data_IF_202583836834
#
_entry.id   IF_202583836834
#
_cell.length_a   1.000
_cell.length_b   1.000
_cell.length_c   1.000
_cell.angle_alpha   90.00
_cell.angle_beta   90.00
_cell.angle_gamma   90.00
#
_symmetry.space_group_name_H-M   'P 1'
#
loop_
_entity.id
_entity.type
_entity.pdbx_description
1 polymer ?
#
# COMPACT_ATOMS: atom_id res chain seq x y z
N UNK A 1 -62.88 -71.78 104.14
CA UNK A 1 -62.42 -70.41 104.91
C UNK A 1 -61.96 -69.26 104.34
N UNK A 2 -62.19 -68.14 104.05
CA UNK A 2 -62.06 -67.14 102.72
C UNK A 2 -60.70 -66.30 103.17
N UNK A 3 -59.96 -65.93 102.27
CA UNK A 3 -58.48 -64.84 101.86
C UNK A 3 -57.95 -64.80 100.90
N UNK A 4 -58.33 -64.36 99.85
CA UNK A 4 -58.24 -63.16 99.15
C UNK A 4 -56.70 -62.66 99.18
N UNK A 5 -56.61 -62.05 98.00
CA UNK A 5 -55.78 -60.96 97.43
C UNK A 5 -53.96 -61.14 96.81
N UNK A 6 -53.40 -60.92 96.04
CA UNK A 6 -53.55 -59.93 95.19
C UNK A 6 -52.46 -59.85 93.91
N UNK A 7 -52.50 -59.34 92.41
CA UNK A 7 -51.77 -59.48 91.44
C UNK A 7 -51.10 -58.05 91.54
N UNK A 8 -49.58 -58.27 91.02
CA UNK A 8 -49.23 -57.29 90.44
C UNK A 8 -48.39 -57.07 89.47
N UNK A 9 -48.14 -56.79 88.51
CA UNK A 9 -47.55 -56.75 86.78
C UNK A 9 -46.49 -55.28 87.21
N UNK A 10 -45.16 -56.19 87.18
CA UNK A 10 -44.07 -54.65 86.99
C UNK A 10 -43.58 -54.99 85.70
N UNK A 11 -43.54 -54.19 84.84
CA UNK A 11 -43.25 -53.61 83.41
C UNK A 11 -40.95 -53.59 84.04
N UNK A 12 -40.50 -54.27 82.65
CA UNK A 12 -39.37 -54.40 82.60
C UNK A 12 -38.95 -53.15 81.61
N UNK A 13 -38.11 -52.03 81.64
CA UNK A 13 -37.78 -50.97 80.97
C UNK A 13 -36.17 -51.42 81.08
N UNK A 14 -35.39 -51.33 79.61
CA UNK A 14 -34.38 -52.09 79.62
C UNK A 14 -33.51 -50.48 80.16
N UNK A 15 -32.70 -50.71 81.23
CA UNK A 15 -31.63 -49.88 81.63
C UNK A 15 -30.05 -50.19 81.15
N UNK A 16 -30.00 -49.17 80.11
CA UNK A 16 -28.63 -49.18 79.81
C UNK A 16 -27.44 -49.26 81.03
N UNK A 17 -26.58 -50.30 81.44
CA UNK A 17 -25.66 -50.35 82.25
C UNK A 17 -25.18 -49.09 82.18
N UNK A 18 -24.51 -48.53 83.75
CA UNK A 18 -23.59 -47.15 83.80
C UNK A 18 -22.85 -47.53 83.44
N UNK A 19 -21.76 -46.24 82.92
CA UNK A 19 -20.80 -45.61 82.39
C UNK A 19 -19.82 -46.25 83.37
N UNK A 20 -18.55 -47.10 83.56
CA UNK A 20 -17.73 -46.94 84.92
C UNK A 20 -17.03 -46.02 84.11
N UNK A 21 -16.59 -44.70 84.85
CA UNK A 21 -15.78 -44.00 84.62
C UNK A 21 -14.68 -44.37 85.79
N UNK A 22 -13.51 -44.35 85.42
CA UNK A 22 -11.88 -44.70 86.27
C UNK A 22 -11.22 -43.88 86.31
N UNK A 23 -10.58 -42.54 87.70
CA UNK A 23 -10.16 -41.74 87.50
C UNK A 23 -8.34 -42.41 87.23
N UNK A 24 -7.56 -41.50 86.18
CA UNK A 24 -5.93 -42.00 86.23
C UNK A 24 -5.55 -42.06 87.88
N UNK A 25 -4.72 -43.24 88.09
CA UNK A 25 -3.90 -43.39 89.05
C UNK A 25 -2.66 -42.08 89.18
N UNK A 26 -2.02 -41.78 90.17
CA UNK A 26 -1.13 -40.75 90.00
C UNK A 26 0.15 -42.20 88.95
N UNK A 27 0.33 -41.50 87.69
CA UNK A 27 0.99 -41.91 86.90
C UNK A 27 2.69 -41.95 87.64
N UNK A 28 2.93 -40.90 88.38
CA UNK A 28 4.47 -40.86 89.15
C UNK A 28 4.37 -41.21 90.65
N UNK A 29 3.99 -42.31 90.81
CA UNK A 29 4.95 -42.90 92.29
C UNK A 29 5.83 -43.03 92.09
N UNK A 30 6.60 -41.72 92.51
CA UNK A 30 8.08 -41.67 93.19
C UNK A 30 8.28 -41.81 94.68
N UNK A 31 9.36 -42.86 94.89
CA UNK A 31 9.16 -43.37 96.27
C UNK A 31 9.90 -42.42 97.11
N UNK A 32 9.62 -40.86 96.44
CA UNK A 32 10.55 -39.93 97.75
C UNK A 32 9.35 -38.48 97.51
N UNK A 33 8.45 -38.97 98.11
CA UNK A 33 7.40 -37.49 98.93
C UNK A 33 8.47 -36.78 99.53
N UNK A 34 8.63 -35.52 98.61
CA UNK A 34 8.63 -34.48 98.89
C UNK A 34 7.80 -33.45 98.54
N UNK A 35 6.25 -33.27 98.72
CA UNK A 35 5.53 -31.83 98.58
C UNK A 35 5.08 -31.50 97.11
N UNK A 36 5.28 -32.57 96.13
CA UNK A 36 5.19 -31.65 94.62
C UNK A 36 4.47 -33.01 94.11
N UNK A 37 3.93 -33.85 94.46
CA UNK A 37 3.38 -35.21 93.70
C UNK A 37 1.71 -35.25 93.46
N UNK A 38 1.18 -34.35 94.08
CA UNK A 38 -0.52 -33.92 93.85
C UNK A 38 -0.14 -32.47 92.85
N UNK A 39 0.42 -31.71 92.69
CA UNK A 39 0.22 -30.97 91.88
C UNK A 39 0.93 -31.16 90.41
N UNK A 40 1.99 -32.29 90.10
CA UNK A 40 2.40 -32.15 89.04
C UNK A 40 1.54 -33.47 88.19
N UNK A 41 0.53 -33.81 89.30
CA UNK A 41 -0.39 -34.88 88.77
C UNK A 41 -1.76 -33.94 88.33
N UNK A 42 -1.91 -33.06 88.94
CA UNK A 42 -3.19 -32.36 88.32
C UNK A 42 -2.93 -31.20 87.21
N UNK A 43 -1.30 -30.85 87.07
CA UNK A 43 -0.72 -30.47 85.89
C UNK A 43 -1.10 -30.86 85.12
N UNK A 44 -0.49 -32.13 84.71
CA UNK A 44 -0.21 -33.43 83.77
C UNK A 44 -1.72 -33.76 83.45
N UNK A 45 -2.51 -34.48 83.95
CA UNK A 45 -3.59 -35.20 83.93
C UNK A 45 -5.05 -34.04 84.07
N UNK A 46 -4.92 -33.52 84.81
CA UNK A 46 -5.81 -33.05 85.42
C UNK A 46 -6.81 -34.19 86.41
N UNK A 47 -8.38 -33.30 86.37
CA UNK A 47 -9.41 -34.29 86.43
C UNK A 47 -9.89 -34.90 85.32
N UNK A 48 -9.23 -35.83 85.17
CA UNK A 48 -9.14 -37.17 83.79
C UNK A 48 -9.97 -38.58 84.35
N UNK A 49 -10.62 -38.69 83.77
CA UNK A 49 -11.36 -40.15 83.74
C UNK A 49 -10.85 -41.01 82.34
N UNK A 50 -10.81 -42.43 82.76
CA UNK A 50 -10.76 -43.25 81.71
C UNK A 50 -12.14 -44.13 81.43
N UNK A 51 -12.39 -43.62 80.77
CA UNK A 51 -13.83 -44.69 80.35
C UNK A 51 -13.82 -45.83 79.87
N UNK A 52 -13.08 -46.86 80.89
CA UNK A 52 -12.76 -48.35 80.43
C UNK A 52 -13.81 -48.97 79.19
N UNK A 53 -14.62 -48.59 78.96
CA UNK A 53 -15.35 -49.25 78.24
C UNK A 53 -15.42 -48.63 76.85
N UNK A 54 -14.93 -47.83 76.70
CA UNK A 54 -14.95 -46.87 75.14
C UNK A 54 -13.60 -46.14 74.58
N UNK A 55 -12.72 -46.94 76.15
CA UNK A 55 -10.99 -46.25 75.64
C UNK A 55 -10.87 -44.40 75.49
N UNK A 56 -11.96 -43.75 75.80
CA UNK A 56 -12.36 -42.67 75.89
C UNK A 56 -11.54 -41.58 76.84
N UNK A 57 -10.92 -40.64 77.05
CA UNK A 57 -10.62 -39.76 77.89
C UNK A 57 -11.95 -38.88 78.20
N UNK A 58 -12.20 -38.97 79.52
CA UNK A 58 -12.87 -37.46 79.70
C UNK A 58 -12.14 -36.32 80.84
N UNK A 59 -12.36 -35.35 80.26
CA UNK A 59 -11.58 -34.46 80.79
C UNK A 59 -12.63 -33.45 81.59
N UNK A 60 -12.18 -33.40 83.09
CA UNK A 60 -13.23 -32.24 83.93
C UNK A 60 -12.19 -30.62 84.15
N UNK A 61 -13.13 -29.88 83.82
CA UNK A 61 -12.21 -28.34 84.61
C UNK A 61 -11.90 -28.26 86.20
N UNK A 62 -11.09 -28.10 86.42
CA UNK A 62 -11.25 -27.60 88.01
C UNK A 62 -12.17 -26.89 89.09
N UNK A 63 -12.76 -25.72 88.30
CA UNK A 63 -13.78 -24.81 88.73
C UNK A 63 -15.36 -25.08 87.53
N UNK A 64 -16.44 -24.26 87.52
CA UNK A 64 -17.44 -24.46 87.26
C UNK A 64 -17.80 -23.22 86.56
N UNK A 65 -16.35 -22.77 86.16
CA UNK A 65 -16.60 -21.68 85.09
C UNK A 65 -15.10 -21.64 84.66
N UNK A 66 -14.65 -22.56 84.48
CA UNK A 66 -12.98 -22.63 83.81
C UNK A 66 -13.84 -23.75 82.44
N UNK A 67 -12.73 -24.31 81.56
CA UNK A 67 -12.37 -25.84 80.74
C UNK A 67 -11.67 -25.99 80.91
N UNK A 68 -11.84 -27.43 81.13
CA UNK A 68 -10.59 -28.56 81.03
C UNK A 68 -9.08 -27.88 80.51
N UNK A 69 -8.17 -27.84 80.85
CA UNK A 69 -6.61 -27.51 80.70
C UNK A 69 -6.02 -28.22 80.89
N UNK A 70 -5.64 -29.48 81.45
CA UNK A 70 -4.57 -30.60 81.37
C UNK A 70 -3.62 -30.17 80.33
N UNK A 71 -2.56 -30.96 80.84
CA UNK A 71 -1.15 -30.98 79.74
C UNK A 71 -1.64 -32.13 78.79
N UNK A 72 -2.63 -32.66 79.26
CA UNK A 72 -2.42 -34.09 78.39
C UNK A 72 -3.90 -33.58 77.45
N UNK A 73 -5.11 -33.06 78.00
CA UNK A 73 -6.10 -32.34 77.35
C UNK A 73 -5.49 -31.21 76.04
N UNK A 74 -4.52 -30.66 76.70
CA UNK A 74 -4.55 -29.16 75.64
C UNK A 74 -3.04 -30.27 74.84
N UNK A 75 -2.40 -31.03 74.90
CA UNK A 75 -1.73 -31.69 74.12
C UNK A 75 -2.38 -32.60 72.91
N UNK A 76 -3.33 -33.16 73.04
CA UNK A 76 -4.23 -34.10 72.62
C UNK A 76 -5.17 -32.96 71.25
N UNK A 77 -5.78 -32.14 71.67
CA UNK A 77 -6.05 -30.70 71.29
C UNK A 77 -5.57 -30.10 70.58
N UNK A 78 -3.71 -29.48 70.66
CA UNK A 78 -3.45 -28.76 70.00
C UNK A 78 -2.64 -29.94 68.80
N UNK A 79 -1.83 -31.14 68.82
CA UNK A 79 -1.56 -32.11 68.18
C UNK A 79 -2.22 -32.58 67.01
N UNK A 80 -4.11 -32.36 67.55
CA UNK A 80 -5.39 -32.66 66.19
C UNK A 80 -5.39 -31.52 65.23
N UNK A 81 -5.26 -30.48 66.15
CA UNK A 81 -5.54 -29.05 65.26
C UNK A 81 -4.27 -28.38 64.16
N UNK A 82 -3.17 -29.15 65.11
CA UNK A 82 -1.60 -28.59 64.65
C UNK A 82 -1.59 -29.78 63.08
N UNK A 83 -1.57 -31.31 63.13
CA UNK A 83 -1.55 -32.25 62.49
C UNK A 83 -2.52 -33.24 61.91
N UNK A 84 -3.88 -32.53 62.40
CA UNK A 84 -5.06 -33.35 61.71
C UNK A 84 -5.16 -34.65 62.75
N UNK A 85 -5.96 -35.66 61.97
CA UNK A 85 -6.61 -37.07 62.70
C UNK A 85 -6.98 -37.53 61.19
N UNK A 86 -7.00 -39.13 61.53
CA UNK A 86 -7.31 -39.88 60.31
C UNK A 86 -8.64 -40.72 61.31
N UNK A 87 -9.44 -41.31 60.32
CA UNK A 87 -10.27 -42.33 60.96
C UNK A 87 -10.17 -43.47 61.98
N UNK A 88 -10.22 -43.37 63.27
CA UNK A 88 -10.13 -44.28 64.23
C UNK A 88 -9.13 -43.38 64.98
N UNK A 89 -8.65 -42.49 65.03
CA UNK A 89 -7.64 -41.29 66.13
C UNK A 89 -8.36 -41.19 67.15
N UNK A 90 -8.22 -40.89 68.36
CA UNK A 90 -8.49 -40.34 69.63
C UNK A 90 -8.45 -39.01 69.58
N UNK A 91 -10.09 -38.33 69.35
CA UNK A 91 -10.07 -36.85 69.18
C UNK A 91 -10.82 -36.29 70.04
N UNK A 92 -10.58 -34.82 69.84
CA UNK A 92 -10.95 -34.04 70.98
C UNK A 92 -12.68 -33.40 69.83
N UNK A 93 -13.77 -33.98 70.50
CA UNK A 93 -14.94 -33.60 69.42
C UNK A 93 -14.88 -31.82 69.25
N UNK A 94 -15.12 -31.27 68.67
CA UNK A 94 -14.90 -29.87 67.57
C UNK A 94 -16.38 -29.82 67.27
N UNK A 95 -16.48 -28.00 67.64
CA UNK A 95 -18.14 -27.74 67.02
C UNK A 95 -17.61 -27.49 65.66
N UNK A 96 -18.52 -26.50 64.85
CA UNK A 96 -18.40 -25.87 63.59
C UNK A 96 -17.34 -24.56 63.65
N UNK A 97 -17.30 -24.32 64.75
CA UNK A 97 -15.80 -23.32 65.09
C UNK A 97 -14.72 -23.64 65.14
N UNK A 98 -14.86 -25.01 65.42
CA UNK A 98 -13.42 -25.91 65.76
C UNK A 98 -12.88 -25.80 67.32
N UNK A 99 -14.04 -25.58 68.15
CA UNK A 99 -13.88 -25.26 69.59
C UNK A 99 -14.34 -26.59 70.01
N UNK A 100 -13.94 -27.34 71.11
CA UNK A 100 -14.08 -28.18 71.96
C UNK A 100 -15.46 -27.65 71.80
N UNK A 101 -15.87 -29.28 72.22
CA UNK A 101 -17.46 -29.12 72.61
C UNK A 101 -17.54 -29.48 73.62
N UNK A 102 -17.87 -28.67 74.94
CA UNK A 102 -17.84 -28.62 76.41
C UNK A 102 -19.43 -29.17 76.29
N UNK A 103 -19.37 -30.16 77.80
CA UNK A 103 -20.73 -30.41 78.37
C UNK A 103 -20.56 -29.64 79.79
N UNK A 104 -21.90 -29.85 80.64
CA UNK A 104 -21.69 -29.62 81.90
C UNK A 104 -22.01 -31.14 82.71
N UNK A 105 -21.10 -31.31 83.66
CA UNK A 105 -21.08 -32.86 84.54
C UNK A 105 -21.25 -32.25 85.80
N UNK A 106 -21.94 -33.11 86.69
CA UNK A 106 -21.63 -33.21 88.04
C UNK A 106 -20.77 -34.20 88.79
N UNK A 107 -19.50 -33.67 89.71
CA UNK A 107 -18.54 -34.19 90.10
C UNK A 107 -19.14 -34.10 91.72
N UNK A 108 -18.64 -35.33 92.67
CA UNK A 108 -18.92 -35.32 93.77
C UNK A 108 -17.80 -35.26 94.58
N UNK A 109 -17.05 -34.22 95.28
CA UNK A 109 -15.96 -33.67 95.79
C UNK A 109 -16.03 -33.42 97.21
N UNK A 110 -15.22 -33.99 98.58
CA UNK A 110 -15.81 -33.77 99.55
C UNK A 110 -16.62 -33.83 100.10
N UNK A 111 -18.09 -34.62 99.67
CA UNK A 111 -19.00 -34.76 99.76
C UNK A 111 -20.26 -33.92 99.25
N UNK A 112 -19.73 -33.04 98.58
CA UNK A 112 -20.13 -32.21 97.89
C UNK A 112 -20.59 -31.95 96.49
N UNK A 113 -21.31 -32.09 95.53
CA UNK A 113 -22.30 -31.97 93.97
C UNK A 113 -21.30 -30.45 93.54
N UNK A 114 -20.72 -30.35 92.91
CA UNK A 114 -20.30 -29.23 92.10
C UNK A 114 -20.31 -29.77 90.44
N UNK A 115 -21.02 -28.58 89.79
CA UNK A 115 -21.30 -28.29 88.61
C UNK A 115 -20.13 -27.68 87.80
N UNK A 116 -19.22 -29.23 86.56
CA UNK A 116 -18.38 -28.43 86.07
C UNK A 116 -18.28 -28.94 84.66
N UNK A 117 -17.55 -28.02 83.59
CA UNK A 117 -17.69 -28.41 82.46
C UNK A 117 -16.55 -29.51 82.04
N UNK A 118 -17.13 -30.21 81.26
CA UNK A 118 -16.27 -31.46 80.89
C UNK A 118 -16.27 -31.75 79.39
N UNK A 119 -15.17 -32.47 78.94
CA UNK A 119 -14.69 -33.10 77.61
C UNK A 119 -14.39 -34.49 77.17
N UNK A 120 -15.88 -35.26 76.61
CA UNK A 120 -14.75 -36.21 76.58
C UNK A 120 -14.40 -37.00 75.07
N UNK A 121 -13.79 -37.02 74.94
CA UNK A 121 -12.57 -37.91 73.66
C UNK A 121 -13.60 -38.59 72.99
N UNK A 122 -13.79 -38.71 71.56
CA UNK A 122 -14.05 -39.67 70.74
C UNK A 122 -13.29 -40.59 69.72
N UNK A 123 -13.45 -41.93 69.37
CA UNK A 123 -12.83 -42.07 67.99
C UNK A 123 -13.67 -41.62 66.81
N UNK A 124 -12.60 -40.91 66.08
CA UNK A 124 -13.05 -40.08 64.61
C UNK A 124 -13.65 -41.20 63.39
N UNK A 125 -14.91 -40.33 63.76
CA UNK A 125 -15.20 -41.14 62.29
C UNK A 125 -14.83 -41.08 60.36
N UNK A 126 -15.38 -41.55 59.97
CA UNK A 126 -15.47 -40.98 58.15
C UNK A 126 -16.39 -39.45 58.32
N UNK A 127 -17.70 -38.86 58.85
CA UNK A 127 -18.07 -37.69 59.17
C UNK A 127 -17.17 -36.49 59.34
N UNK A 128 -16.16 -37.11 60.99
CA UNK A 128 -14.96 -36.19 61.24
C UNK A 128 -13.86 -36.18 60.68
N UNK A 129 -13.36 -36.82 59.38
CA UNK A 129 -12.38 -36.69 58.42
C UNK A 129 -12.85 -35.49 57.34
N UNK A 130 -13.91 -35.58 57.30
CA UNK A 130 -14.62 -34.62 56.02
C UNK A 130 -15.16 -33.52 56.70
N UNK A 131 -14.03 -33.01 57.79
CA UNK A 131 -13.92 -31.71 58.31
C UNK A 131 -13.23 -30.89 57.95
N UNK A 132 -13.24 -29.45 57.88
CA UNK A 132 -12.15 -28.88 57.49
C UNK A 132 -11.25 -29.22 58.65
N UNK A 133 -10.92 -29.53 59.82
CA UNK A 133 -10.22 -29.75 60.80
C UNK A 133 -9.71 -30.79 60.72
N UNK A 134 -9.97 -32.08 60.08
CA UNK A 134 -9.26 -33.25 59.64
C UNK A 134 -7.99 -33.41 59.45
N UNK A 135 -7.50 -32.11 58.32
CA UNK A 135 -6.31 -32.08 57.50
C UNK A 135 -5.23 -31.23 58.46
N UNK A 136 -5.75 -30.71 59.77
CA UNK A 136 -5.05 -29.42 60.33
C UNK A 136 -4.38 -28.35 59.66
N UNK A 137 -3.86 -27.67 60.73
CA UNK A 137 -3.01 -26.25 60.19
C UNK A 137 -2.05 -26.99 59.37
N UNK A 138 -1.37 -27.86 59.07
CA UNK A 138 -0.49 -28.39 58.34
C UNK A 138 -0.65 -28.70 57.00
N UNK A 139 -1.90 -29.30 56.91
CA UNK A 139 -2.33 -29.61 55.74
C UNK A 139 -2.41 -28.61 54.89
N UNK A 140 -2.84 -27.12 55.35
CA UNK A 140 -3.11 -26.06 54.94
C UNK A 140 -1.92 -25.58 54.29
N UNK A 141 -1.19 -25.07 55.33
CA UNK A 141 0.35 -24.69 55.04
C UNK A 141 0.83 -25.44 53.96
N UNK A 142 0.63 -26.96 53.87
CA UNK A 142 1.15 -27.66 52.57
C UNK A 142 0.32 -27.34 51.12
N UNK A 143 -1.03 -27.25 51.00
CA UNK A 143 -1.72 -26.52 50.14
C UNK A 143 -1.15 -25.30 49.26
N UNK A 144 -1.01 -24.09 50.37
CA UNK A 144 -0.51 -22.76 50.22
C UNK A 144 0.68 -23.03 49.35
N UNK A 145 1.92 -23.49 49.93
CA UNK A 145 2.86 -23.83 49.72
C UNK A 145 3.01 -24.66 48.28
N UNK A 146 2.59 -25.54 48.00
CA UNK A 146 2.09 -25.78 46.54
C UNK A 146 1.71 -24.96 45.29
N UNK A 147 0.66 -24.19 45.98
CA UNK A 147 -0.12 -23.46 45.30
C UNK A 147 0.81 -21.67 45.16
N UNK A 148 1.52 -21.69 45.74
CA UNK A 148 2.79 -20.71 45.93
C UNK A 148 3.54 -20.96 45.10
N UNK A 149 4.02 -22.41 45.13
CA UNK A 149 4.93 -23.16 44.15
C UNK A 149 5.23 -22.42 42.91
N UNK A 150 3.77 -23.00 42.54
CA UNK A 150 2.87 -23.36 41.37
C UNK A 150 3.02 -21.81 40.71
N UNK A 151 2.46 -20.99 41.14
CA UNK A 151 2.37 -19.21 40.79
C UNK A 151 3.85 -18.64 40.68
N UNK A 152 4.49 -19.19 41.40
CA UNK A 152 5.84 -18.87 41.19
C UNK A 152 6.30 -19.14 40.06
N UNK A 153 6.26 -20.44 39.70
CA UNK A 153 6.30 -21.24 38.43
C UNK A 153 5.86 -20.42 37.08
N UNK A 154 4.43 -19.97 37.12
CA UNK A 154 3.78 -19.46 36.31
C UNK A 154 4.31 -18.11 35.88
N UNK A 155 4.67 -17.26 36.93
CA UNK A 155 5.46 -15.86 36.74
C UNK A 155 6.52 -15.76 36.23
N UNK A 156 7.09 -17.04 36.53
CA UNK A 156 8.83 -17.28 35.54
C UNK A 156 8.30 -17.59 34.33
N UNK A 157 7.83 -18.12 33.89
CA UNK A 157 7.10 -18.57 32.20
C UNK A 157 6.47 -17.16 31.75
N UNK A 158 5.76 -16.37 32.49
CA UNK A 158 4.89 -15.43 32.17
C UNK A 158 6.31 -14.60 31.66
N UNK A 159 7.22 -14.04 32.80
CA UNK A 159 8.19 -13.72 32.51
C UNK A 159 9.12 -13.76 31.34
N UNK A 160 9.79 -14.82 31.38
CA UNK A 160 10.26 -15.45 29.65
C UNK A 160 9.46 -14.87 28.36
N UNK A 161 8.20 -15.18 28.18
CA UNK A 161 6.97 -14.80 27.11
C UNK A 161 7.18 -13.79 27.20
N UNK A 162 6.87 -12.57 28.10
CA UNK A 162 7.08 -11.05 28.13
C UNK A 162 8.47 -10.74 27.47
N UNK A 163 9.63 -11.20 27.47
CA UNK A 163 10.70 -10.68 27.34
C UNK A 163 11.09 -11.26 25.69
N UNK A 164 10.96 -12.47 25.56
CA UNK A 164 10.56 -13.01 23.67
C UNK A 164 9.95 -11.57 22.92
N UNK A 165 9.01 -11.39 23.89
CA UNK A 165 7.92 -10.40 22.86
C UNK A 165 7.96 -9.08 22.75
N UNK A 166 9.38 -8.46 23.94
CA UNK A 166 10.19 -7.65 23.92
C UNK A 166 11.00 -7.47 22.79
N UNK A 167 11.89 -8.63 22.86
CA UNK A 167 12.99 -8.43 21.72
C UNK A 167 12.05 -8.53 19.77
N UNK A 168 11.08 -9.26 20.33
CA UNK A 168 10.13 -9.00 18.92
C UNK A 168 9.88 -7.69 18.60
N UNK A 169 9.38 -6.92 19.44
CA UNK A 169 9.04 -5.59 19.52
C UNK A 169 10.27 -4.32 19.06
N UNK A 170 11.37 -5.17 19.49
CA UNK A 170 12.46 -4.38 19.20
C UNK A 170 12.73 -4.10 18.05
N UNK A 171 12.54 -5.65 17.24
CA UNK A 171 12.65 -5.82 15.68
C UNK A 171 12.29 -5.36 14.66
N UNK A 172 10.52 -5.33 15.37
CA UNK A 172 9.72 -4.94 14.58
C UNK A 172 9.90 -3.42 14.54
N UNK A 173 10.26 -2.54 15.17
CA UNK A 173 10.08 -1.00 15.63
C UNK A 173 11.74 -0.68 14.73
N UNK A 174 13.20 -1.39 14.81
CA UNK A 174 14.00 -1.26 13.60
C UNK A 174 13.74 -1.63 12.40
N UNK A 175 12.51 -2.05 11.81
CA UNK A 175 12.19 -2.46 10.27
C UNK A 175 11.44 -1.64 10.04
N UNK A 176 10.81 -0.82 11.12
CA UNK A 176 9.74 0.04 10.74
C UNK A 176 10.40 1.52 10.35
N UNK A 177 11.66 1.94 11.43
CA UNK A 177 12.63 2.71 11.44
C UNK A 177 13.45 2.55 9.94
N UNK A 178 13.68 1.76 9.21
CA UNK A 178 13.99 1.12 7.90
C UNK A 178 13.44 1.59 6.86
N UNK A 179 11.84 1.30 7.21
CA UNK A 179 11.12 1.67 6.27
C UNK A 179 10.66 3.10 6.39
N UNK A 180 10.55 3.92 7.13
CA UNK A 180 10.11 5.42 7.37
C UNK A 180 11.70 6.00 6.85
N UNK A 181 12.76 5.26 6.88
CA UNK A 181 13.99 6.08 5.97
C UNK A 181 13.68 5.90 4.40
N UNK A 182 13.56 4.69 4.31
CA UNK A 182 13.28 4.49 2.57
C UNK A 182 12.13 5.27 1.84
N UNK A 183 11.08 5.13 2.75
CA UNK A 183 9.55 6.38 2.40
C UNK A 183 10.31 7.88 2.16
N UNK A 184 11.33 8.47 3.18
CA UNK A 184 11.63 9.87 2.66
C UNK A 184 12.30 9.85 1.70
N UNK A 185 13.38 8.71 1.45
CA UNK A 185 14.18 8.07 0.21
C UNK A 185 13.19 8.84 -1.33
N UNK A 186 12.58 7.92 -1.30
CA UNK A 186 11.43 7.95 -2.17
C UNK A 186 10.86 9.14 -2.74
N UNK A 187 10.56 9.87 -1.32
CA UNK A 187 9.60 10.87 -1.73
C UNK A 187 10.49 12.39 -1.91
N UNK A 188 11.55 12.12 -1.37
CA UNK A 188 12.78 13.57 -2.04
C UNK A 188 12.79 13.07 -3.75
N UNK A 189 13.20 11.85 -4.16
CA UNK A 189 13.47 11.36 -5.16
C UNK A 189 12.21 11.65 -6.46
N UNK A 190 10.82 11.72 -5.79
CA UNK A 190 9.60 12.00 -6.07
C UNK A 190 9.53 13.25 -6.63
N UNK A 191 9.90 14.79 -5.32
CA UNK A 191 10.14 15.93 -5.88
C UNK A 191 10.92 16.31 -6.84
N UNK A 192 11.88 15.46 -6.71
CA UNK A 192 13.31 16.19 -8.00
C UNK A 192 12.39 15.47 -9.30
N UNK A 193 12.06 14.81 -9.34
CA UNK A 193 11.58 14.02 -10.60
C UNK A 193 10.16 14.82 -11.41
N UNK A 194 9.51 15.39 -10.21
CA UNK A 194 8.67 16.92 -10.33
C UNK A 194 9.38 17.51 -11.06
N UNK A 195 10.13 18.38 -10.67
CA UNK A 195 11.07 19.36 -10.94
C UNK A 195 11.87 19.30 -12.57
N UNK A 196 12.04 18.00 -12.05
CA UNK A 196 13.00 17.65 -13.60
C UNK A 196 11.98 17.68 -15.00
N UNK A 197 11.04 17.29 -14.87
CA UNK A 197 9.56 17.00 -15.58
C UNK A 197 8.89 18.73 -15.88
N UNK A 198 8.96 18.94 -15.03
CA UNK A 198 9.02 20.89 -15.23
C UNK A 198 9.34 21.88 -15.86
N UNK A 199 11.03 21.16 -16.18
CA UNK A 199 11.98 21.97 -16.53
C UNK A 199 12.30 21.06 -17.76
N UNK A 200 11.57 19.62 -17.86
CA UNK A 200 11.52 19.34 -19.39
C UNK A 200 10.36 20.17 -20.69
N UNK A 201 9.35 20.13 -19.88
CA UNK A 201 8.24 20.50 -20.64
C UNK A 201 8.56 22.07 -20.90
N UNK A 202 9.05 23.00 -19.67
CA UNK A 202 9.75 24.15 -20.44
C UNK A 202 10.47 24.25 -21.69
N UNK A 203 11.17 23.33 -21.61
CA UNK A 203 12.51 23.43 -22.79
C UNK A 203 11.89 22.96 -24.00
N UNK A 204 11.05 21.59 -24.10
CA UNK A 204 10.11 21.24 -25.10
C UNK A 204 9.50 22.69 -25.39
N UNK A 205 8.44 23.40 -24.51
CA UNK A 205 7.81 24.43 -25.23
C UNK A 205 8.60 25.51 -25.55
N UNK A 206 9.97 25.85 -25.13
CA UNK A 206 10.68 27.30 -25.70
C UNK A 206 11.27 26.63 -27.21
N UNK A 207 11.47 25.18 -27.39
CA UNK A 207 12.29 24.77 -28.41
C UNK A 207 11.32 24.56 -29.29
N UNK A 208 9.93 24.60 -29.65
CA UNK A 208 9.09 24.36 -30.12
C UNK A 208 8.56 26.36 -30.47
N UNK A 209 8.51 26.81 -29.95
CA UNK A 209 8.43 27.79 -30.17
C UNK A 209 9.50 28.93 -31.26
N UNK A 210 10.50 28.11 -30.69
CA UNK A 210 12.01 29.02 -31.08
C UNK A 210 11.72 27.99 -33.21
N UNK A 211 10.87 27.03 -32.72
CA UNK A 211 11.00 26.34 -34.68
C UNK A 211 10.31 27.20 -35.12
N UNK A 212 8.91 27.62 -34.45
CA UNK A 212 8.14 27.90 -34.86
C UNK A 212 8.42 29.46 -35.35
N UNK A 213 8.91 30.13 -35.15
CA UNK A 213 9.94 31.33 -35.21
C UNK A 213 9.94 30.97 -36.69
N UNK A 214 11.62 30.27 -36.54
CA UNK A 214 12.18 30.50 -37.89
C UNK A 214 11.56 30.10 -39.16
N UNK A 215 10.44 29.06 -38.74
CA UNK A 215 9.55 28.57 -40.08
C UNK A 215 8.70 29.64 -40.20
N UNK A 216 8.37 30.22 -39.62
CA UNK A 216 7.60 31.74 -40.03
C UNK A 216 8.57 32.62 -40.87
N UNK A 217 9.63 32.82 -40.14
CA UNK A 217 10.43 33.72 -40.89
C UNK A 217 11.24 33.18 -42.25
N UNK A 218 11.25 31.90 -42.27
CA UNK A 218 11.51 30.98 -43.50
C UNK A 218 10.96 31.36 -44.83
N UNK A 219 9.08 31.22 -44.30
CA UNK A 219 8.30 31.35 -44.95
C UNK A 219 8.14 33.14 -45.53
N UNK A 220 8.35 33.76 -44.76
CA UNK A 220 8.62 34.72 -44.97
C UNK A 220 8.82 35.65 -46.53
N UNK A 221 10.67 34.86 -46.19
CA UNK A 221 11.92 35.24 -46.67
C UNK A 221 11.54 34.43 -47.80
N UNK A 222 10.63 32.81 -48.42
CA UNK A 222 10.31 32.45 -49.33
C UNK A 222 9.03 33.22 -50.32
N UNK A 223 8.60 34.02 -49.40
CA UNK A 223 7.22 34.64 -49.99
C UNK A 223 7.57 35.54 -50.60
N UNK A 224 8.41 36.18 -50.27
CA UNK A 224 9.35 37.40 -50.97
C UNK A 224 9.87 37.14 -52.21
N UNK A 225 10.69 36.08 -52.43
CA UNK A 225 12.01 35.70 -53.36
C UNK A 225 10.68 35.63 -54.79
N UNK A 226 9.66 34.31 -54.12
CA UNK A 226 8.66 34.03 -55.30
C UNK A 226 8.17 35.52 -55.65
N UNK A 227 7.62 36.07 -54.77
CA UNK A 227 7.00 37.93 -55.84
C UNK A 227 8.03 38.29 -56.56
N UNK A 228 9.23 38.11 -55.73
CA UNK A 228 10.74 39.13 -56.88
C UNK A 228 10.55 38.26 -58.35
N UNK A 229 10.76 37.13 -58.31
CA UNK A 229 10.80 36.05 -59.30
C UNK A 229 9.22 36.32 -60.32
N UNK A 230 8.55 36.27 -59.73
CA UNK A 230 6.91 36.87 -59.88
C UNK A 230 7.33 37.97 -61.30
N UNK A 231 7.60 38.91 -60.37
CA UNK A 231 7.93 40.43 -61.20
C UNK A 231 9.23 40.56 -62.19
N UNK A 232 10.05 39.57 -62.35
CA UNK A 232 11.26 39.88 -62.63
C UNK A 232 10.87 38.73 -64.39
N UNK A 233 10.15 37.67 -64.26
CA UNK A 233 9.17 36.96 -65.30
C UNK A 233 8.25 37.96 -66.10
N UNK A 234 7.41 38.52 -65.07
CA UNK A 234 6.46 39.27 -65.88
C UNK A 234 6.85 41.06 -66.60
N UNK A 235 8.29 41.22 -66.48
CA UNK A 235 9.01 42.14 -67.08
C UNK A 235 9.37 41.82 -67.77
N UNK A 236 10.20 40.54 -67.67
CA UNK A 236 10.91 40.22 -68.81
C UNK A 236 10.12 39.67 -70.32
N UNK A 237 8.90 39.10 -69.58
CA UNK A 237 7.58 38.95 -70.94
C UNK A 237 7.07 39.90 -71.58
N UNK A 238 7.12 40.89 -70.62
CA UNK A 238 6.52 42.32 -71.35
C UNK A 238 7.83 42.99 -72.45
N UNK A 239 9.05 43.01 -72.03
CA UNK A 239 10.36 43.32 -72.72
C UNK A 239 10.04 42.98 -73.94
N UNK A 240 9.76 41.43 -73.82
CA UNK A 240 9.82 40.54 -75.11
C UNK A 240 8.57 40.55 -76.12
N UNK A 241 7.62 40.85 -75.47
CA UNK A 241 6.06 41.32 -75.91
C UNK A 241 6.49 42.69 -77.10
N UNK A 242 7.08 43.15 -76.18
CA UNK A 242 7.45 44.98 -76.85
C UNK A 242 8.02 44.88 -78.31
N UNK A 243 9.21 43.98 -77.85
CA UNK A 243 10.16 43.93 -79.21
C UNK A 243 9.64 43.18 -80.76
N UNK A 244 8.87 41.95 -79.84
CA UNK A 244 8.06 41.33 -81.10
C UNK A 244 7.10 41.71 -82.21
N UNK A 245 6.77 42.62 -81.23
CA UNK A 245 5.96 43.81 -81.83
C UNK A 245 6.29 44.40 -82.43
N UNK A 246 6.96 44.96 -82.33
CA UNK A 246 8.10 46.14 -83.12
C UNK A 246 8.32 45.37 -84.53
N UNK A 247 9.34 43.87 -84.17
CA UNK A 247 9.52 43.39 -85.40
C UNK A 247 8.53 43.26 -85.76
N UNK A 248 7.42 43.14 -85.41
CA UNK A 248 5.78 42.74 -86.49
C UNK A 248 6.32 44.12 -87.11
N UNK A 249 6.04 44.91 -86.71
CA UNK A 249 5.52 46.23 -87.82
C UNK A 249 6.95 46.38 -88.62
N UNK A 250 7.71 46.62 -88.54
CA UNK A 250 8.91 46.63 -89.29
C UNK A 250 9.09 45.60 -90.13
N UNK A 251 8.48 44.01 -89.98
CA UNK A 251 7.90 43.52 -91.06
C UNK A 251 7.18 43.63 -92.10
N UNK A 252 5.85 44.16 -91.44
CA UNK A 252 4.61 45.03 -92.07
C UNK A 252 4.98 46.31 -93.34
N UNK A 253 5.68 46.81 -92.88
CA UNK A 253 6.05 47.94 -93.44
C UNK A 253 7.16 47.67 -94.65
N UNK A 254 8.06 46.73 -94.68
CA UNK A 254 9.46 45.96 -95.14
C UNK A 254 8.49 45.31 -96.22
N UNK A 255 7.21 44.42 -96.38
CA UNK A 255 5.95 43.70 -97.05
C UNK A 255 5.82 44.42 -97.88
N UNK A 256 4.94 46.05 -97.08
CA UNK A 256 4.75 47.12 -98.27
C UNK A 256 5.71 47.63 -98.92
N UNK A 257 6.40 48.19 -98.30
CA UNK A 257 8.17 48.66 -99.70
C UNK A 257 7.92 47.62 -100.55
N UNK A 258 8.04 46.02 -100.41
CA UNK A 258 8.29 45.10 -101.29
C UNK A 258 7.61 45.19 -102.64
N UNK A 259 6.20 45.35 -101.79
CA UNK A 259 4.95 45.94 -102.87
C UNK A 259 4.74 46.62 -103.79
N UNK A 260 5.23 47.59 -103.05
CA UNK A 260 5.23 49.17 -104.27
C UNK A 260 6.32 48.88 -104.84
N UNK A 261 7.90 48.19 -104.43
CA UNK A 261 8.93 48.24 -105.52
C UNK A 261 8.64 47.28 -106.73
N UNK A 262 7.51 46.21 -106.52
CA UNK A 262 7.36 45.40 -107.18
C UNK A 262 6.51 45.97 -108.20
N UNK A 263 5.73 46.97 -107.96
CA UNK A 263 5.22 48.14 -108.99
C UNK A 263 5.87 48.53 -109.44
N UNK A 264 6.29 49.32 -109.23
CA UNK A 264 7.31 50.44 -109.66
C UNK A 264 8.52 49.73 -110.99
N UNK A 265 8.87 48.38 -110.67
CA UNK A 265 9.45 47.39 -111.39
C UNK A 265 8.66 47.13 -112.83
N UNK A 266 7.42 46.87 -112.57
CA UNK A 266 6.51 46.60 -113.47
C UNK A 266 5.89 47.36 -114.45
N UNK A 267 5.93 48.92 -113.97
CA UNK A 267 5.95 50.30 -114.72
C UNK A 267 7.36 50.65 -115.10
N UNK A 268 8.47 50.39 -114.86
CA UNK A 268 9.45 50.57 -115.87
C UNK A 268 9.50 49.47 -116.81
N UNK A 269 9.03 48.43 -116.47
CA UNK A 269 9.63 47.23 -117.69
C UNK A 269 8.04 47.78 -118.53
N UNK A 270 7.11 48.53 -118.36
CA UNK A 270 6.15 48.58 -120.07
C UNK A 270 6.53 49.64 -120.29
N UNK A 271 7.49 50.27 -119.42
CA UNK A 271 7.70 51.77 -119.97
C UNK A 271 9.20 51.55 -120.98
N UNK A 272 10.12 50.82 -120.61
CA UNK A 272 11.36 49.64 -121.38
C UNK A 272 10.23 49.30 -123.18
N UNK A 273 9.28 48.48 -122.31
CA UNK A 273 8.31 48.02 -123.20
C UNK A 273 7.96 48.66 -124.61
N UNK A 274 7.89 49.89 -123.97
CA UNK A 274 7.27 51.57 -125.01
C UNK A 274 8.63 52.05 -125.69
N UNK A 275 9.41 52.13 -125.51
CA UNK A 275 10.54 52.94 -125.61
C UNK A 275 11.10 51.51 -126.86
N UNK A 276 11.06 50.23 -126.55
CA UNK A 276 11.92 49.15 -127.85
C UNK A 276 10.59 49.52 -129.06
N UNK A 277 9.29 49.57 -128.65
CA UNK A 277 8.37 50.07 -129.76
C UNK A 277 8.53 50.81 -130.31
N UNK A 278 8.98 52.12 -129.69
CA UNK A 278 9.41 53.34 -130.68
C UNK A 278 10.59 53.21 -131.29
N UNK A 279 12.00 52.90 -130.30
CA UNK A 279 13.01 52.65 -131.37
C UNK A 279 12.94 52.00 -132.51
N UNK A 280 12.02 50.79 -132.57
CA UNK A 280 12.50 49.89 -133.79
C UNK A 280 11.29 50.90 -134.92
N UNK A 281 9.78 51.65 -134.44
CA UNK A 281 9.15 52.17 -135.39
C UNK A 281 10.73 53.39 -136.17
N UNK A 282 11.35 53.81 -135.43
CA UNK A 282 12.37 55.00 -135.98
C UNK A 282 13.28 54.37 -136.72
N UNK A 283 13.90 52.97 -136.49
CA UNK A 283 14.30 52.09 -137.39
C UNK A 283 13.62 51.75 -138.71
N UNK A 284 12.45 51.54 -138.49
CA UNK A 284 12.15 50.99 -139.55
C UNK A 284 11.65 52.15 -140.77
N UNK A 285 11.38 53.45 -139.91
CA UNK A 285 11.30 54.71 -140.54
C UNK A 285 12.78 55.37 -140.91
N UNK A 286 13.74 54.95 -140.74
CA UNK A 286 15.27 55.38 -141.02
C UNK A 286 15.18 54.46 -142.68
N UNK A 287 14.94 53.04 -142.41
CA UNK A 287 15.37 52.33 -143.51
C UNK A 287 14.57 52.66 -144.87
N UNK A 288 13.08 52.51 -144.17
CA UNK A 288 12.53 53.07 -145.35
C UNK A 288 12.50 54.91 -146.34
N UNK A 289 13.71 56.30 -145.39
CA UNK A 289 14.03 56.78 -145.82
C UNK A 289 15.30 56.41 -146.72
N UNK A 290 16.27 55.50 -145.78
CA UNK A 290 17.57 54.75 -146.89
C UNK A 290 17.24 54.34 -148.24
N UNK A 291 16.07 53.60 -148.58
CA UNK A 291 15.73 52.92 -149.62
C UNK A 291 14.81 53.85 -150.20
N UNK A 292 14.46 55.18 -149.66
CA UNK A 292 13.89 56.33 -151.09
C UNK A 292 14.95 56.76 -151.04
N UNK A 293 15.73 57.21 -150.48
CA UNK A 293 17.35 58.04 -151.00
C UNK A 293 18.28 57.15 -151.85
N UNK A 294 18.30 55.89 -151.87
CA UNK A 294 18.94 55.14 -152.47
C UNK A 294 18.30 55.08 -154.04
N UNK A 295 17.02 55.04 -153.95
CA UNK A 295 16.18 55.25 -155.28
C UNK A 295 16.35 56.63 -155.76
N UNK A 296 16.23 57.62 -155.35
CA UNK A 296 16.75 58.58 -155.71
C UNK A 296 17.92 58.78 -156.63
N UNK A 297 19.29 58.45 -155.40
CA UNK A 297 20.28 58.65 -156.22
C UNK A 297 20.08 57.59 -157.51
N UNK A 298 19.78 56.46 -157.57
CA UNK A 298 19.80 55.48 -158.79
C UNK A 298 19.28 56.90 -160.19
N UNK A 299 17.59 57.26 -159.30
CA UNK A 299 17.42 58.43 -160.81
C UNK A 299 17.90 59.81 -160.83
N UNK A 300 18.80 60.22 -159.97
CA UNK A 300 19.74 61.30 -160.09
C UNK A 300 20.80 60.67 -161.52
N UNK A 301 21.27 59.40 -160.82
CA UNK A 301 22.56 58.75 -161.43
C UNK A 301 21.83 58.52 -162.85
N UNK A 302 21.06 58.12 -163.39
CA UNK A 302 19.85 57.69 -164.58
C UNK A 302 19.77 59.29 -165.53
N UNK A 303 19.36 60.16 -164.77
CA UNK A 303 19.16 61.48 -165.07
C UNK A 303 20.25 61.99 -165.62
N UNK A 304 21.20 61.76 -164.88
CA UNK A 304 23.21 62.71 -165.09
C UNK A 304 23.25 61.76 -166.68
N UNK A 305 23.04 60.51 -166.73
CA UNK A 305 23.46 59.85 -167.86
C UNK A 305 22.90 60.28 -169.05
N UNK A 306 20.99 60.61 -168.94
CA UNK A 306 20.29 60.77 -169.93
C UNK A 306 20.67 61.95 -170.77
N UNK A 307 21.59 63.44 -169.53
CA UNK A 307 21.35 63.97 -169.74
C UNK A 307 23.33 64.11 -170.28
N UNK A 308 24.03 63.25 -169.92
CA UNK A 308 25.43 63.21 -170.71
C UNK A 308 24.91 62.53 -172.76
N UNK A 309 23.97 61.76 -172.29
CA UNK A 309 23.38 61.44 -174.00
C UNK A 309 23.13 62.48 -174.72
N UNK A 310 22.33 63.09 -173.95
CA UNK A 310 22.36 64.63 -174.84
C UNK A 310 22.74 65.62 -174.81
N UNK A 311 24.12 65.91 -174.33
CA UNK A 311 24.92 66.30 -174.46
C UNK A 311 25.71 66.01 -175.83
N UNK A 312 26.26 64.80 -175.71
CA UNK A 312 26.60 63.86 -177.00
C UNK A 312 26.24 64.09 -178.24
N UNK A 313 24.36 64.47 -177.98
CA UNK A 313 23.58 63.84 -179.25
C UNK A 313 23.90 65.40 -179.81
N UNK A 314 23.80 66.46 -179.02
CA UNK A 314 24.34 67.94 -179.54
C UNK A 314 25.51 68.28 -179.88
N UNK A 315 26.71 67.55 -179.41
CA UNK A 315 27.96 67.73 -180.24
C UNK A 315 28.32 67.01 -181.35
N UNK A 316 27.30 65.48 -181.62
CA UNK A 316 27.65 64.96 -182.62
C UNK A 316 26.38 66.04 -184.24
N UNK A 317 25.72 67.19 -183.65
CA UNK A 317 24.98 67.81 -184.60
C UNK A 317 25.70 69.19 -184.78
N UNK A 318 26.68 69.74 -184.64
CA UNK A 318 27.60 71.07 -184.91
C UNK A 318 28.82 70.39 -185.61
#
# INVERSE_FOLDING_TARGET
MVGLGMASTANAQQQKSPKTEIFLPNLFDNDNTELTDPLYHNMILGNTALLTQENQYKFYADDGNEVPDSLLFNKILHDQLLHGFKEGDTIIPLDENGKPVYKLDSIVEQGKTKTVYSVTTKTATADDVNSAYSRGIQGDIDDLYTANTENVNRLIEHGDKIFANEESVQYLNKEVQNNIENIHELAQQQDQHSSDIKTLKKNVEEGLLELSGHLIDQKADLTKDIKTLESNVEEGLLDLSGRLLDQKADIAKNQADIAQNQTDIQDLAAYNELQDQYAQKQTEAIDALNKASSENTQNIAKNQADIANNINNIYELA
#
